data_IF_863036690437
#
_entry.id   IF_863036690437
#
_cell.length_a   1.000
_cell.length_b   1.000
_cell.length_c   1.000
_cell.angle_alpha   90.00
_cell.angle_beta   90.00
_cell.angle_gamma   90.00
#
_symmetry.space_group_name_H-M   'P 1'
#
loop_
_entity.id
_entity.type
_entity.pdbx_description
1 polymer ?
#
# COMPACT_ATOMS: atom_id res chain seq x y z
N UNK A 1 -3.24 -7.20 -10.75
CA UNK A 1 -2.04 -7.13 -11.96
C UNK A 1 -1.14 -5.83 -11.46
N UNK A 2 -1.70 -4.84 -11.27
CA UNK A 2 -0.76 -3.28 -11.00
C UNK A 2 0.22 -3.77 -9.73
N UNK A 3 0.38 -4.48 -8.87
CA UNK A 3 1.22 -5.16 -7.90
C UNK A 3 1.91 -6.17 -8.54
N UNK A 4 1.72 -6.85 -9.47
CA UNK A 4 2.37 -7.85 -10.47
C UNK A 4 3.79 -6.54 -10.93
N UNK A 5 3.09 -5.80 -12.22
CA UNK A 5 3.78 -4.92 -12.43
C UNK A 5 4.67 -4.21 -11.82
N UNK A 6 4.40 -3.33 -10.61
CA UNK A 6 5.16 -2.83 -9.79
C UNK A 6 6.45 -3.84 -9.05
N UNK A 7 6.14 -4.94 -8.89
CA UNK A 7 7.47 -6.25 -8.44
C UNK A 7 8.20 -6.35 -9.20
N UNK A 8 7.92 -6.14 -10.66
CA UNK A 8 8.97 -6.30 -11.38
C UNK A 8 9.35 -4.71 -12.23
N UNK A 9 8.86 -4.04 -12.45
CA UNK A 9 9.03 -2.92 -12.84
C UNK A 9 9.19 -1.72 -12.12
N UNK A 10 9.33 -1.86 -11.16
CA UNK A 10 9.83 -0.29 -10.19
C UNK A 10 10.44 0.54 -10.75
N UNK A 11 11.35 -0.20 -11.04
CA UNK A 11 12.51 0.58 -11.84
C UNK A 11 12.30 1.87 -12.69
N UNK A 12 11.28 1.83 -13.16
CA UNK A 12 10.65 2.06 -14.03
C UNK A 12 10.42 3.59 -13.91
N UNK A 13 10.58 4.02 -12.92
CA UNK A 13 10.46 5.48 -12.18
C UNK A 13 11.73 6.04 -12.33
N UNK A 14 13.03 5.82 -13.17
CA UNK A 14 14.30 6.23 -13.50
C UNK A 14 13.94 6.87 -15.08
N UNK A 15 13.30 5.74 -15.38
CA UNK A 15 12.81 6.04 -16.64
C UNK A 15 12.20 7.28 -17.32
N UNK A 16 10.84 7.15 -16.78
CA UNK A 16 9.63 7.83 -17.12
C UNK A 16 8.73 9.03 -15.79
N UNK A 17 8.79 9.74 -16.45
CA UNK A 17 8.49 10.68 -15.49
C UNK A 17 7.03 10.59 -14.17
N UNK A 18 5.93 9.69 -15.02
CA UNK A 18 4.99 9.15 -14.37
C UNK A 18 5.09 7.76 -14.48
N UNK A 19 4.40 6.82 -13.42
CA UNK A 19 4.35 5.51 -13.22
C UNK A 19 2.33 5.43 -13.53
N UNK A 20 1.59 4.95 -13.93
CA UNK A 20 0.32 4.89 -13.84
C UNK A 20 -0.24 3.37 -13.34
N UNK A 21 -0.72 3.59 -12.35
CA UNK A 21 -1.71 2.26 -11.66
C UNK A 21 -2.74 1.97 -12.66
N UNK A 22 -3.28 2.44 -13.82
CA UNK A 22 -4.63 2.15 -14.47
C UNK A 22 -5.98 2.81 -13.23
N UNK A 23 -7.34 2.69 -13.68
CA UNK A 23 -8.04 2.95 -13.04
C UNK A 23 -8.25 1.74 -11.82
N UNK A 24 -8.67 2.05 -10.72
CA UNK A 24 -9.42 1.92 -9.50
C UNK A 24 -10.96 1.69 -9.61
N UNK A 25 -11.46 0.14 -9.48
CA UNK A 25 -12.79 0.55 -9.51
C UNK A 25 -13.04 -0.11 -7.80
N UNK A 26 -14.07 0.44 -7.09
CA UNK A 26 -14.18 0.52 -5.73
C UNK A 26 -15.80 -0.35 -5.68
N UNK A 27 -16.94 -0.04 -6.74
CA UNK A 27 -17.67 -0.90 -6.77
C UNK A 27 -17.46 -2.61 -6.36
N UNK A 28 -18.68 -3.17 -5.61
CA UNK A 28 -18.66 -4.84 -5.69
C UNK A 28 -17.57 -5.29 -5.07
N UNK A 29 -16.68 -4.34 -4.12
CA UNK A 29 -15.20 -5.08 -3.90
C UNK A 29 -15.97 -4.90 -2.39
N UNK A 30 -15.23 -5.73 -1.66
CA UNK A 30 -14.95 -5.79 0.15
C UNK A 30 -14.37 -4.43 0.82
N UNK A 31 -14.28 -4.33 1.87
CA UNK A 31 -13.14 -3.14 2.42
C UNK A 31 -11.83 -3.62 2.62
N UNK A 32 -11.78 -4.47 2.76
CA UNK A 32 -10.06 -4.84 2.60
C UNK A 32 -9.63 -4.85 1.10
N UNK A 33 -10.51 -5.61 0.28
CA UNK A 33 -9.88 -5.62 -1.50
C UNK A 33 -10.01 -3.73 -2.07
N UNK A 34 -10.41 -3.06 -1.18
CA UNK A 34 -10.52 -1.81 -1.45
C UNK A 34 -9.49 -1.22 -0.91
N UNK A 35 -9.28 -1.13 0.14
CA UNK A 35 -8.04 -0.74 0.88
C UNK A 35 -6.70 -0.81 -0.03
N UNK A 36 -6.88 -2.45 -0.45
CA UNK A 36 -5.30 -3.00 -1.12
C UNK A 36 -5.72 -2.54 -2.68
N UNK A 37 -6.36 -2.24 -3.40
CA UNK A 37 -6.83 -1.73 -4.47
C UNK A 37 -6.46 -0.54 -4.57
N UNK A 38 -6.55 0.74 -3.43
CA UNK A 38 -6.19 2.26 -3.22
C UNK A 38 -4.70 2.30 -2.99
N UNK A 39 -3.85 1.33 -2.28
CA UNK A 39 -3.23 0.79 -1.82
C UNK A 39 -2.08 0.60 -3.05
N UNK A 40 -2.59 -0.15 -3.94
CA UNK A 40 -1.57 0.00 -4.91
C UNK A 40 -1.51 0.69 -5.84
N UNK A 41 -2.73 1.54 -6.25
CA UNK A 41 -2.59 3.03 -6.99
C UNK A 41 -1.57 3.79 -6.69
N UNK A 42 -1.63 4.22 -4.74
CA UNK A 42 -1.11 5.39 -4.66
C UNK A 42 0.70 4.66 -4.28
N UNK A 43 1.06 3.61 -4.20
CA UNK A 43 2.42 2.77 -3.93
C UNK A 43 3.15 3.08 -5.21
N UNK A 44 1.87 2.58 -6.40
CA UNK A 44 2.55 2.42 -7.90
C UNK A 44 2.87 4.31 -8.60
N UNK A 45 2.28 5.12 -8.24
CA UNK A 45 2.92 6.42 -8.62
C UNK A 45 1.12 7.38 -8.70
N UNK A 46 0.24 7.21 -9.70
CA UNK A 46 -0.76 7.88 -10.23
C UNK A 46 -1.61 6.81 -10.35
N UNK A 47 -3.36 7.18 -10.40
CA UNK A 47 -4.27 6.35 -10.79
C UNK A 47 -5.45 6.86 -10.81
N UNK A 48 -6.47 6.49 -11.90
CA UNK A 48 -7.50 7.38 -12.08
C UNK A 48 -8.59 6.85 -11.17
N UNK A 49 -9.77 7.28 -10.57
CA UNK A 49 -10.81 6.49 -10.44
C UNK A 49 -11.69 6.03 -10.92
N UNK A 50 -11.98 4.75 -11.47
CA UNK A 50 -12.89 4.14 -12.36
C UNK A 50 -14.47 3.60 -12.33
N UNK A 51 -14.64 4.27 -10.91
CA UNK A 51 -15.96 4.33 -10.69
C UNK A 51 -16.69 5.53 -11.57
N UNK A 52 -18.13 5.37 -11.98
CA UNK A 52 -18.88 6.40 -12.05
C UNK A 52 -19.55 6.70 -10.95
N UNK A 53 -19.28 8.04 -10.51
CA UNK A 53 -19.50 8.97 -9.22
C UNK A 53 -20.67 9.89 -9.77
N UNK A 54 -21.82 10.08 -11.00
CA UNK A 54 -22.35 10.28 -11.57
C UNK A 54 -23.97 9.52 -10.88
N UNK A 55 -25.44 10.27 -10.88
CA UNK A 55 -26.40 9.96 -10.38
C UNK A 55 -26.80 8.74 -11.01
N UNK A 56 -26.40 7.84 -12.25
CA UNK A 56 -26.56 6.94 -12.88
C UNK A 56 -25.54 5.60 -11.87
N UNK A 57 -24.54 6.51 -11.83
CA UNK A 57 -23.58 5.13 -11.42
C UNK A 57 -23.86 4.48 -9.88
N UNK A 58 -25.01 4.63 -9.35
CA UNK A 58 -25.91 4.11 -8.30
C UNK A 58 -24.70 4.75 -7.11
N UNK A 59 -25.50 4.09 -5.81
CA UNK A 59 -24.84 4.43 -4.70
C UNK A 59 -23.26 3.64 -3.95
N UNK A 60 -22.89 2.85 -4.19
CA UNK A 60 -21.78 1.59 -3.91
C UNK A 60 -20.09 2.27 -4.48
N UNK A 61 -20.48 2.48 -5.49
CA UNK A 61 -19.28 3.14 -5.99
C UNK A 61 -18.86 4.57 -4.75
N UNK A 62 -19.75 5.21 -5.19
CA UNK A 62 -20.08 6.48 -4.38
C UNK A 62 -19.77 6.49 -2.92
N UNK A 63 -20.70 5.99 -2.05
CA UNK A 63 -20.48 5.81 -0.41
C UNK A 63 -18.71 4.66 -0.36
N UNK A 64 -18.26 4.06 -1.35
CA UNK A 64 -16.75 3.62 -0.95
C UNK A 64 -15.90 4.52 -1.15
N UNK A 65 -16.20 5.32 -1.97
CA UNK A 65 -14.66 6.82 -2.78
C UNK A 65 -14.93 7.28 -1.68
N UNK A 66 -16.03 7.71 -0.80
CA UNK A 66 -16.36 8.89 0.02
C UNK A 66 -15.22 8.08 1.46
N UNK A 67 -15.63 6.89 1.67
CA UNK A 67 -14.87 6.29 2.42
C UNK A 67 -13.65 5.77 2.40
N UNK A 68 -13.16 5.39 1.45
CA UNK A 68 -11.67 4.71 1.29
C UNK A 68 -10.65 6.10 0.83
N UNK A 69 -11.05 7.01 -0.47
CA UNK A 69 -10.37 7.89 -0.89
C UNK A 69 -9.84 9.31 -0.14
N UNK A 70 -10.63 9.74 0.69
CA UNK A 70 -10.65 10.72 1.68
C UNK A 70 -9.96 10.67 2.59
N UNK A 71 -9.41 9.53 2.75
CA UNK A 71 -8.29 9.20 3.97
C UNK A 71 -6.91 9.76 3.90
N UNK A 72 -6.74 10.40 4.71
CA UNK A 72 -5.16 12.12 4.46
C UNK A 72 -4.14 11.41 4.42
N UNK A 73 -4.07 10.20 5.23
CA UNK A 73 -2.52 9.66 5.63
C UNK A 73 -2.71 8.65 4.47
N UNK A 74 -3.43 8.14 3.53
CA UNK A 74 -2.71 7.50 2.34
C UNK A 74 -2.75 8.07 1.28
N UNK A 75 -3.58 9.32 1.02
CA UNK A 75 -3.19 10.60 0.08
C UNK A 75 -2.16 11.36 -0.08
N UNK A 76 -1.70 11.25 1.55
CA UNK A 76 -0.07 11.41 1.23
C UNK A 76 0.96 10.94 0.96
N UNK A 77 0.49 9.36 0.62
CA UNK A 77 1.76 8.41 -0.08
C UNK A 77 1.57 8.86 -1.76
N UNK A 78 0.55 9.47 -2.14
CA UNK A 78 0.70 9.48 -4.00
C UNK A 78 0.75 10.99 -4.40
N UNK A 79 2.22 10.78 -3.95
CA UNK A 79 3.20 11.83 -4.46
C UNK A 79 3.67 11.94 -6.10
N UNK A 80 3.27 10.64 -6.78
CA UNK A 80 4.16 10.31 -7.74
C UNK A 80 5.22 9.33 -7.70
N UNK A 81 5.67 8.87 -6.50
CA UNK A 81 6.87 8.22 -6.42
C UNK A 81 6.51 6.90 -5.91
N UNK A 82 7.50 5.87 -6.48
CA UNK A 82 7.25 4.31 -6.27
C UNK A 82 7.57 3.71 -5.12
N UNK A 83 6.76 2.56 -4.51
CA UNK A 83 7.67 1.71 -4.18
C UNK A 83 8.45 0.98 -4.79
N UNK A 84 9.25 0.45 -3.90
CA UNK A 84 9.94 -0.86 -4.36
C UNK A 84 9.41 -2.17 -3.44
N UNK A 85 9.91 -3.41 -4.18
CA UNK A 85 9.47 -4.42 -3.41
C UNK A 85 10.83 -4.77 -2.25
N UNK A 86 10.52 -5.21 -1.02
CA UNK A 86 11.56 -5.24 0.13
C UNK A 86 12.56 -6.72 -1.01
N UNK A 87 11.88 -7.88 -1.36
CA UNK A 87 12.46 -8.83 -1.76
C UNK A 87 11.63 -9.23 -2.97
N UNK A 88 12.24 -9.96 -3.40
CA UNK A 88 11.90 -10.76 -5.00
C UNK A 88 12.49 -11.36 -5.62
N UNK A 89 11.69 -12.55 -6.23
CA UNK A 89 12.47 -13.50 -6.43
C UNK A 89 12.72 -14.08 -8.30
N UNK A 90 11.54 -13.31 -8.68
CA UNK A 90 10.55 -12.79 -9.91
C UNK A 90 9.64 -14.20 -10.18
N UNK A 91 9.36 -14.94 -9.40
CA UNK A 91 8.52 -15.72 -9.92
C UNK A 91 6.33 -15.42 -9.85
N UNK A 92 6.72 -14.83 -8.58
CA UNK A 92 5.02 -14.35 -8.19
C UNK A 92 5.35 -12.71 -7.96
N UNK A 93 3.70 -11.98 -7.53
CA UNK A 93 3.90 -10.46 -7.29
C UNK A 93 4.42 -10.81 -5.44
N UNK A 94 5.26 -9.85 -5.62
CA UNK A 94 5.69 -9.81 -3.93
C UNK A 94 4.86 -9.37 -3.14
N UNK A 95 4.94 -9.31 -1.86
CA UNK A 95 3.68 -8.82 -0.74
C UNK A 95 4.01 -7.37 -0.05
N UNK A 96 5.19 -7.39 -0.08
CA UNK A 96 5.96 -6.21 1.02
C UNK A 96 6.67 -4.95 -0.05
N UNK A 97 6.33 -3.82 0.04
CA UNK A 97 7.21 -2.81 -0.57
C UNK A 97 7.19 -1.53 0.05
N UNK A 98 8.13 -1.18 -0.25
CA UNK A 98 8.69 -0.15 1.02
C UNK A 98 9.53 1.55 0.15
N UNK A 99 9.10 2.28 0.42
CA UNK A 99 9.55 3.90 0.39
C UNK A 99 10.29 4.45 1.04
N UNK A 100 11.68 5.29 1.24
CA UNK A 100 12.02 5.79 2.49
C UNK A 100 11.82 7.16 1.63
N UNK A 101 11.47 8.10 2.86
CA UNK A 101 11.04 9.15 2.34
C UNK A 101 12.30 10.16 2.13
N UNK A 102 12.16 11.43 1.91
CA UNK A 102 13.34 12.07 1.75
C UNK A 102 14.11 12.95 3.95
N UNK A 103 13.06 13.26 4.44
CA UNK A 103 12.88 13.49 5.93
C UNK A 103 12.97 12.36 6.84
N UNK A 104 13.34 10.54 5.90
CA UNK A 104 14.13 9.93 6.94
C UNK A 104 12.88 8.94 7.10
N UNK A 105 11.36 9.62 7.30
CA UNK A 105 10.75 8.20 7.68
C UNK A 105 10.26 6.72 6.35
N UNK A 106 10.37 5.72 6.89
CA UNK A 106 9.66 4.51 5.66
C UNK A 106 8.47 4.49 6.04
N UNK A 107 8.14 4.43 4.68
CA UNK A 107 6.49 3.70 4.17
C UNK A 107 6.49 2.11 3.94
N UNK A 108 5.68 1.28 4.50
CA UNK A 108 5.98 0.01 4.27
C UNK A 108 4.55 -0.51 3.73
N UNK A 109 4.33 -1.24 2.46
CA UNK A 109 3.10 -1.60 2.39
C UNK A 109 2.73 -3.55 2.29
N UNK A 110 1.97 -3.99 3.12
CA UNK A 110 2.46 -5.46 3.28
C UNK A 110 0.64 -5.61 2.96
N UNK A 111 0.83 -7.27 1.88
CA UNK A 111 -0.20 -7.14 1.44
C UNK A 111 -0.48 -8.94 1.71
N UNK A 112 -1.78 -9.08 1.43
CA UNK A 112 -2.14 -10.31 1.82
C UNK A 112 -3.35 -10.66 0.77
N UNK A 113 -2.53 -11.76 0.04
CA UNK A 113 -3.91 -12.17 -1.04
C UNK A 113 -4.12 -13.46 -1.20
N UNK A 114 -4.61 -13.90 -0.04
CA UNK A 114 -4.84 -15.03 0.37
C UNK A 114 -6.66 -14.81 0.80
N UNK A 115 -6.95 -16.31 0.86
CA UNK A 115 -8.67 -15.97 0.82
C UNK A 115 -8.58 -16.59 2.64
N UNK A 116 -7.68 -16.41 3.74
CA UNK A 116 -7.37 -16.26 5.15
C UNK A 116 -6.32 -14.91 5.61
N UNK A 117 -6.71 -15.21 6.32
CA UNK A 117 -5.97 -13.61 7.40
C UNK A 117 -4.79 -14.50 7.42
N UNK A 118 -3.87 -13.70 7.70
CA UNK A 118 -2.39 -13.80 7.69
C UNK A 118 -1.02 -13.55 9.00
N UNK A 119 -0.82 -13.85 9.26
CA UNK A 119 0.84 -12.89 9.78
C UNK A 119 1.74 -13.14 9.35
N UNK A 120 2.41 -11.72 9.25
CA UNK A 120 3.69 -11.51 8.60
C UNK A 120 4.65 -11.27 9.62
N UNK A 121 5.76 -11.24 9.91
CA UNK A 121 7.03 -11.04 10.69
C UNK A 121 7.84 -10.20 9.54
N UNK A 122 7.83 -9.05 9.89
CA UNK A 122 8.75 -7.94 9.05
C UNK A 122 9.99 -7.67 10.01
N UNK A 123 11.22 -8.58 9.46
CA UNK A 123 12.43 -7.75 10.30
C UNK A 123 12.78 -6.07 9.35
N UNK A 124 12.99 -5.26 10.82
CA UNK A 124 12.83 -3.85 10.45
C UNK A 124 14.49 -3.89 9.13
N UNK A 125 16.20 -4.41 9.20
CA UNK A 125 16.63 -4.40 8.19
C UNK A 125 16.28 -4.96 6.99
N UNK A 126 15.12 -5.74 6.51
CA UNK A 126 15.12 -5.87 5.51
C UNK A 126 14.61 -4.87 4.38
N UNK A 127 14.02 -4.09 5.10
CA UNK A 127 13.12 -2.35 4.79
C UNK A 127 14.45 -1.33 5.06
N UNK A 128 15.39 -1.61 5.63
CA UNK A 128 16.68 -0.67 5.72
C UNK A 128 16.35 0.32 7.07
N UNK A 129 15.53 -0.26 7.83
CA UNK A 129 15.64 0.18 9.50
C UNK A 129 17.04 -0.28 10.24
N UNK A 130 17.41 0.08 11.23
CA UNK A 130 18.53 -0.35 11.91
C UNK A 130 17.76 -0.89 13.22
N UNK A 131 18.31 -2.58 13.74
CA UNK A 131 17.32 -3.68 14.56
C UNK A 131 18.15 -2.95 15.77
N UNK A 132 18.82 -1.89 16.03
CA UNK A 132 19.06 -1.68 17.60
C UNK A 132 18.51 -0.36 18.04
N UNK A 133 17.21 0.49 17.06
CA UNK A 133 16.72 1.84 17.51
C UNK A 133 15.03 0.86 17.54
N UNK A 134 14.73 1.81 18.23
CA UNK A 134 12.89 1.65 18.32
C UNK A 134 12.71 2.65 17.60
N UNK A 135 11.49 2.14 16.91
CA UNK A 135 10.54 3.13 16.12
C UNK A 135 8.75 3.14 16.29
N UNK A 136 8.65 4.66 16.58
CA UNK A 136 7.14 4.96 16.53
C UNK A 136 6.43 4.20 15.24
N UNK A 137 5.50 3.40 15.01
CA UNK A 137 4.99 3.22 14.18
C UNK A 137 3.41 2.84 14.12
N UNK A 138 3.04 3.85 13.07
CA UNK A 138 1.27 4.38 12.59
C UNK A 138 1.24 3.31 11.45
N UNK A 139 0.14 2.38 11.47
CA UNK A 139 -0.66 2.15 10.45
C UNK A 139 -1.72 2.98 10.34
N UNK A 140 -1.41 3.36 8.67
CA UNK A 140 -2.00 4.91 8.10
C UNK A 140 -4.07 4.46 7.71
N UNK A 141 -4.13 3.28 7.68
CA UNK A 141 -5.61 2.83 7.49
C UNK A 141 -6.26 3.18 8.34
N UNK A 142 -6.08 2.64 9.58
CA UNK A 142 -6.37 2.22 10.94
C UNK A 142 -6.36 3.89 12.07
N UNK A 143 -4.95 4.38 11.79
CA UNK A 143 -4.40 5.21 12.61
C UNK A 143 -4.11 4.72 13.83
N UNK A 144 -4.16 3.90 14.30
CA UNK A 144 -3.28 2.43 15.28
C UNK A 144 -1.94 2.77 15.29
N UNK A 145 -1.40 3.43 16.65
CA UNK A 145 0.02 3.35 16.39
C UNK A 145 0.75 2.23 17.81
N UNK A 146 2.01 1.96 17.38
CA UNK A 146 2.42 0.93 18.32
C UNK A 146 4.20 1.17 18.20
N UNK A 147 4.76 0.19 18.86
CA UNK A 147 5.94 0.66 18.55
C UNK A 147 6.98 -0.66 18.05
N UNK A 148 7.92 -0.59 17.38
CA UNK A 148 8.84 -1.46 16.72
C UNK A 148 10.39 -1.50 17.36
N UNK A 149 11.02 -2.63 17.23
CA UNK A 149 12.36 -2.58 17.66
C UNK A 149 12.78 -4.10 16.68
N UNK A 150 14.14 -4.04 16.16
CA UNK A 150 14.67 -4.97 15.71
C UNK A 150 13.42 -5.98 14.34
N UNK A 151 12.11 -6.09 14.71
CA UNK A 151 10.87 -6.83 14.11
C UNK A 151 9.73 -6.06 14.40
N UNK A 152 8.82 -6.55 13.86
CA UNK A 152 7.34 -6.40 13.80
C UNK A 152 6.48 -7.28 13.29
N UNK A 153 5.29 -7.80 14.32
CA UNK A 153 4.40 -8.69 13.39
C UNK A 153 3.00 -8.31 12.97
N UNK A 154 2.43 -8.20 12.33
CA UNK A 154 1.41 -7.76 11.87
C UNK A 154 0.23 -9.12 10.71
N UNK A 155 -0.83 -8.58 11.36
CA UNK A 155 -1.63 -9.48 11.21
C UNK A 155 -2.52 -8.65 10.33
N UNK A 156 -2.75 -9.28 9.12
CA UNK A 156 -3.25 -8.98 7.58
C UNK A 156 -4.67 -9.60 7.23
N UNK A 157 -5.83 -9.20 7.30
CA UNK A 157 -6.97 -10.35 6.97
C UNK A 157 -6.71 -10.60 5.57
N UNK A 158 -7.90 -11.24 5.23
CA UNK A 158 -8.17 -11.85 4.19
C UNK A 158 -8.33 -10.78 3.10
N UNK A 159 -7.24 -10.25 1.95
CA UNK A 159 -7.18 -9.76 0.76
C UNK A 159 -7.51 -8.94 1.00
N UNK A 160 -6.70 -8.22 2.45
CA UNK A 160 -5.97 -7.00 2.44
C UNK A 160 -4.78 -6.40 2.58
N UNK A 161 -4.92 -5.33 2.74
CA UNK A 161 -3.38 -4.73 3.13
C UNK A 161 -3.30 -3.56 4.36
N UNK A 162 -1.96 -3.64 4.87
CA UNK A 162 -1.46 -2.90 6.46
C UNK A 162 -0.24 -1.44 5.42
N UNK A 163 -0.73 -0.84 6.11
CA UNK A 163 0.50 0.44 5.58
C UNK A 163 1.07 1.29 6.40
N UNK A 164 2.41 0.77 6.79
CA UNK A 164 2.78 0.90 8.41
C UNK A 164 3.91 2.22 8.09
N UNK A 165 4.01 3.17 9.00
CA UNK A 165 4.91 4.82 8.60
C UNK A 165 5.58 4.27 9.94
N UNK A 166 7.23 4.43 9.35
CA UNK A 166 8.25 4.32 10.80
C UNK A 166 8.69 6.22 10.84
N UNK A 167 8.56 5.98 12.16
CA UNK A 167 9.57 7.08 12.97
C UNK A 167 10.36 7.28 13.72
#
# INVERSE_FOLDING_TARGET
YTLNALSYGWWQKYIYQFNDADHIVLRDATDGENRARITSGVITGIYIGGDDFSAAGGKDGKDKALKYLTNPDINALATGEVFRPVEGNGAQSEQIFVRKEKDGTFHCALFNYSEQEQTVTLSLDRIGLEQTRSYQVKELWSGSRTTAKNKIEVTIPAKDVKVLEFN
#
